data_IF_938469144273
#
_entry.id   IF_938469144273
#
_cell.length_a   1.000
_cell.length_b   1.000
_cell.length_c   1.000
_cell.angle_alpha   90.00
_cell.angle_beta   90.00
_cell.angle_gamma   90.00
#
_symmetry.space_group_name_H-M   'P 1'
#
loop_
_entity.id
_entity.type
_entity.pdbx_description
1 polymer ?
#
# COMPACT_ATOMS: atom_id res chain seq x y z
N UNK A 1 -23.78 -25.55 -17.70
CA UNK A 1 -24.13 -23.98 -16.76
C UNK A 1 -22.22 -24.37 -15.88
N UNK A 2 -21.06 -23.84 -16.00
CA UNK A 2 -20.24 -23.46 -15.65
C UNK A 2 -20.45 -22.57 -14.23
N UNK A 3 -19.81 -23.21 -12.87
CA UNK A 3 -19.95 -22.13 -11.95
C UNK A 3 -18.94 -21.31 -12.06
N UNK A 4 -19.17 -20.17 -12.51
CA UNK A 4 -17.93 -19.22 -12.19
C UNK A 4 -17.16 -19.02 -11.22
N UNK A 5 -15.87 -18.91 -11.41
CA UNK A 5 -15.44 -19.36 -9.84
C UNK A 5 -15.27 -18.07 -8.92
N UNK A 6 -16.29 -17.91 -7.90
CA UNK A 6 -16.16 -16.45 -7.24
C UNK A 6 -14.86 -16.22 -6.51
N UNK A 7 -13.75 -15.55 -7.12
CA UNK A 7 -12.89 -15.39 -6.38
C UNK A 7 -13.24 -14.78 -4.80
N UNK A 8 -12.19 -14.98 -3.90
CA UNK A 8 -13.00 -14.52 -2.90
C UNK A 8 -12.39 -12.99 -2.77
N UNK A 9 -13.16 -12.49 -1.81
CA UNK A 9 -13.32 -10.92 -1.74
C UNK A 9 -11.59 -10.30 -0.82
N UNK A 10 -11.16 -11.27 -0.59
CA UNK A 10 -9.79 -11.26 0.00
C UNK A 10 -8.64 -11.49 -0.97
N UNK A 11 -8.98 -11.79 -2.17
CA UNK A 11 -8.04 -12.19 -3.18
C UNK A 11 -7.93 -11.96 -3.99
N UNK A 12 -7.38 -11.51 -5.03
CA UNK A 12 -6.90 -11.23 -6.04
C UNK A 12 -7.29 -11.77 -7.12
N UNK A 13 -7.89 -11.84 -8.10
CA UNK A 13 -8.27 -12.49 -9.28
C UNK A 13 -6.98 -12.13 -10.28
N UNK A 14 -5.95 -13.56 -10.21
CA UNK A 14 -5.23 -13.45 -11.23
C UNK A 14 -5.66 -14.48 -11.98
N UNK A 15 -5.66 -13.41 -13.26
CA UNK A 15 -6.02 -14.12 -14.41
C UNK A 15 -4.60 -14.89 -14.66
N UNK A 16 -4.68 -16.28 -15.08
CA UNK A 16 -3.43 -17.25 -15.11
C UNK A 16 -3.84 -17.36 -17.22
N UNK A 17 -3.29 -16.23 -17.53
CA UNK A 17 -2.90 -16.90 -19.20
C UNK A 17 -1.77 -17.81 -18.91
N UNK A 18 -2.31 -18.87 -19.22
CA UNK A 18 -1.90 -20.23 -20.17
C UNK A 18 -0.03 -20.80 -19.55
N UNK A 19 -0.62 -22.56 -19.10
CA UNK A 19 0.86 -22.91 -18.72
C UNK A 19 1.36 -22.65 -17.33
N UNK A 20 1.34 -24.05 -16.20
CA UNK A 20 1.54 -23.77 -15.27
C UNK A 20 3.41 -23.38 -14.97
N UNK A 21 3.14 -22.56 -13.84
CA UNK A 21 3.82 -21.89 -13.21
C UNK A 21 5.01 -20.18 -13.45
N UNK A 22 4.07 -19.75 -14.32
CA UNK A 22 4.11 -18.37 -14.06
C UNK A 22 3.62 -17.33 -13.13
N UNK A 23 4.76 -17.31 -12.64
CA UNK A 23 4.95 -16.33 -11.19
C UNK A 23 4.53 -15.15 -11.61
N UNK A 24 3.51 -14.54 -11.06
CA UNK A 24 2.64 -13.75 -10.84
C UNK A 24 3.64 -12.46 -10.38
N UNK A 25 4.56 -12.21 -11.37
CA UNK A 25 5.26 -10.45 -10.95
C UNK A 25 4.36 -9.52 -10.33
N UNK A 26 4.66 -8.99 -9.56
CA UNK A 26 4.52 -8.18 -9.26
C UNK A 26 3.24 -8.29 -7.77
N UNK A 27 2.77 -9.38 -7.39
CA UNK A 27 1.81 -9.49 -6.44
C UNK A 27 2.42 -9.88 -5.02
N UNK A 28 1.71 -8.88 -4.01
CA UNK A 28 1.98 -9.08 -2.65
C UNK A 28 1.03 -9.28 -1.91
N UNK A 29 1.12 -9.77 -0.32
CA UNK A 29 0.43 -9.91 0.50
C UNK A 29 0.90 -8.64 1.40
N UNK A 30 0.08 -7.54 1.58
CA UNK A 30 0.62 -6.69 2.65
C UNK A 30 0.24 -6.86 3.69
N UNK A 31 1.13 -7.23 4.92
CA UNK A 31 0.57 -7.19 6.23
C UNK A 31 0.86 -5.81 6.90
N UNK A 32 0.07 -4.91 7.39
CA UNK A 32 -0.17 -3.27 7.41
C UNK A 32 -0.55 -3.56 9.08
N UNK A 33 0.49 -3.11 9.55
CA UNK A 33 0.35 -2.00 11.49
C UNK A 33 0.33 -0.56 11.40
N UNK A 34 -0.71 -0.11 11.54
CA UNK A 34 -0.99 1.13 11.66
C UNK A 34 -1.29 1.46 13.69
N UNK A 35 -0.24 2.76 13.86
CA UNK A 35 -0.64 2.87 15.06
C UNK A 35 0.64 3.81 15.45
N UNK A 36 0.70 4.54 16.58
CA UNK A 36 1.87 5.43 17.02
C UNK A 36 3.16 4.91 16.52
N UNK A 37 3.79 5.92 16.44
CA UNK A 37 4.91 5.53 15.66
C UNK A 37 5.85 7.06 16.73
N UNK A 38 6.88 6.35 17.24
CA UNK A 38 8.24 7.23 17.56
C UNK A 38 9.02 8.63 17.02
N UNK A 39 8.08 9.92 16.84
CA UNK A 39 8.85 10.61 16.26
C UNK A 39 8.14 11.30 15.24
N UNK A 40 7.11 10.38 15.20
CA UNK A 40 5.71 11.28 14.37
C UNK A 40 4.93 12.33 14.98
N UNK A 41 4.73 13.41 13.69
CA UNK A 41 4.01 14.54 14.37
C UNK A 41 2.26 14.24 13.95
N UNK A 42 1.81 13.00 14.53
CA UNK A 42 0.26 12.81 14.75
C UNK A 42 -0.16 13.75 15.50
N UNK A 43 -1.02 14.23 15.92
CA UNK A 43 -2.17 14.94 16.86
C UNK A 43 -1.66 14.17 18.13
N UNK A 44 -1.36 14.76 19.30
CA UNK A 44 -0.85 13.89 21.05
C UNK A 44 -1.63 12.90 20.83
N UNK A 45 -2.96 13.16 20.71
CA UNK A 45 -3.92 12.71 21.33
C UNK A 45 -4.26 11.03 20.38
N UNK A 46 -3.86 11.34 18.95
CA UNK A 46 -4.19 10.13 18.15
C UNK A 46 -3.49 8.83 18.38
N UNK A 47 -3.76 7.35 18.78
CA UNK A 47 -3.09 6.27 19.02
C UNK A 47 -2.21 6.43 20.49
N UNK A 48 -2.60 7.11 21.45
CA UNK A 48 -2.28 7.26 22.70
C UNK A 48 -2.07 6.35 23.54
N UNK A 49 -3.55 5.38 23.35
CA UNK A 49 -4.14 4.42 23.96
C UNK A 49 -3.12 3.45 23.53
N UNK A 50 -1.88 2.94 22.64
CA UNK A 50 -0.98 2.34 21.97
C UNK A 50 -1.42 1.33 21.36
N UNK A 51 -3.07 1.33 20.94
CA UNK A 51 -4.00 0.52 20.03
C UNK A 51 -2.62 0.37 18.79
N UNK A 52 -3.27 -0.64 18.07
CA UNK A 52 -3.06 -0.84 16.53
C UNK A 52 -4.19 -1.25 15.36
N UNK A 53 -4.05 -0.76 14.56
CA UNK A 53 -5.46 -1.29 13.58
C UNK A 53 -4.33 -2.08 12.49
N UNK A 54 -3.94 -3.97 12.93
CA UNK A 54 -3.49 -4.69 11.83
C UNK A 54 -4.71 -5.24 10.74
N UNK A 55 -4.36 -5.05 9.61
CA UNK A 55 -4.71 -5.97 8.03
C UNK A 55 -3.88 -6.04 7.28
N UNK A 56 -5.02 -7.57 6.53
CA UNK A 56 -4.03 -7.73 5.54
C UNK A 56 -4.43 -7.43 4.18
N UNK A 57 -3.79 -6.98 2.94
CA UNK A 57 -4.62 -7.10 1.84
C UNK A 57 -3.45 -7.47 0.64
N UNK A 58 -4.31 -7.89 -0.38
CA UNK A 58 -3.39 -8.53 -1.50
C UNK A 58 -3.47 -7.14 -2.58
N UNK A 59 -2.23 -7.39 -3.19
CA UNK A 59 -2.34 -5.92 -4.03
C UNK A 59 -1.06 -6.71 -5.46
N UNK A 60 -1.55 -6.15 -6.29
CA UNK A 60 -0.84 -6.60 -7.67
C UNK A 60 -0.39 -5.04 -8.49
N UNK A 61 0.81 -5.18 -8.73
CA UNK A 61 1.69 -4.09 -9.52
C UNK A 61 1.46 -4.55 -11.09
N UNK A 62 0.54 -3.41 -11.66
CA UNK A 62 0.19 -3.93 -12.96
C UNK A 62 1.26 -2.69 -14.02
N UNK A 63 1.49 -2.61 -15.17
CA UNK A 63 2.04 -1.97 -15.98
C UNK A 63 0.87 -1.19 -17.06
N UNK A 64 -0.19 -1.31 -16.33
CA UNK A 64 -1.64 -0.11 -17.21
C UNK A 64 -1.40 1.27 -16.51
N UNK A 65 -1.58 2.11 -16.94
CA UNK A 65 -1.26 3.46 -16.89
C UNK A 65 -2.31 4.05 -16.04
N UNK A 66 -2.42 4.74 -14.94
CA UNK A 66 -3.65 4.94 -13.76
C UNK A 66 -4.20 6.01 -14.68
N UNK A 67 -5.64 5.99 -14.32
CA UNK A 67 -6.51 7.62 -14.50
C UNK A 67 -5.70 8.48 -13.81
N UNK A 68 -6.69 9.67 -14.31
CA UNK A 68 -5.90 11.11 -14.01
C UNK A 68 -6.22 11.14 -12.55
N UNK A 69 -7.52 10.47 -11.69
CA UNK A 69 -6.99 11.16 -10.69
C UNK A 69 -6.36 9.99 -9.86
N UNK A 70 -6.64 9.00 -9.78
CA UNK A 70 -5.54 8.24 -9.53
C UNK A 70 -3.85 8.35 -9.65
N UNK A 71 -3.46 9.45 -10.82
CA UNK A 71 -2.23 9.98 -10.93
C UNK A 71 -2.31 11.59 -9.44
N UNK A 72 -3.57 11.95 -9.69
CA UNK A 72 -3.49 13.23 -8.96
C UNK A 72 -3.09 13.23 -7.05
N UNK A 73 -3.93 11.46 -6.89
CA UNK A 73 -3.55 11.40 -5.43
C UNK A 73 -2.22 10.64 -5.09
N UNK A 74 -1.60 10.63 -6.46
CA UNK A 74 -0.06 10.17 -5.92
C UNK A 74 1.16 11.66 -5.21
N UNK A 75 1.48 11.16 -4.56
CA UNK A 75 2.42 11.80 -3.85
C UNK A 75 3.54 12.84 -4.51
N UNK A 76 3.38 14.16 -3.85
CA UNK A 76 4.02 15.10 -5.08
C UNK A 76 4.99 15.34 -4.29
N UNK A 77 5.31 14.83 -3.38
CA UNK A 77 7.09 14.95 -2.43
C UNK A 77 7.94 14.26 -3.28
N UNK A 78 9.14 15.03 -3.38
CA UNK A 78 10.46 14.91 -4.01
C UNK A 78 10.41 14.74 -5.62
N UNK A 79 9.73 15.57 -6.14
CA UNK A 79 9.69 15.75 -7.87
C UNK A 79 11.32 17.03 -7.82
N UNK A 80 11.52 17.11 -6.68
CA UNK A 80 12.47 18.32 -6.76
C UNK A 80 14.07 18.24 -7.31
N UNK A 81 14.65 16.95 -6.79
CA UNK A 81 15.29 16.30 -6.60
C UNK A 81 16.43 15.48 -8.05
N UNK A 82 16.19 15.23 -8.96
CA UNK A 82 17.05 14.69 -9.77
C UNK A 82 16.94 13.32 -10.38
N UNK A 83 16.13 12.83 -9.33
CA UNK A 83 15.73 11.26 -9.59
C UNK A 83 14.14 11.47 -10.10
N UNK A 84 14.17 10.88 -11.88
CA UNK A 84 13.46 11.04 -12.30
C UNK A 84 12.28 9.53 -11.65
N UNK A 85 11.51 9.92 -11.28
CA UNK A 85 10.00 9.19 -10.94
C UNK A 85 9.69 8.66 -12.86
N UNK A 86 9.47 7.54 -12.22
CA UNK A 86 8.50 6.33 -13.56
C UNK A 86 6.91 7.62 -13.59
N UNK A 87 6.20 7.48 -14.90
CA UNK A 87 4.83 6.90 -14.55
C UNK A 87 4.02 6.55 -13.67
N UNK A 88 2.89 6.65 -12.93
CA UNK A 88 2.12 6.74 -12.45
C UNK A 88 1.14 5.17 -12.86
N UNK A 89 1.04 4.51 -12.29
CA UNK A 89 0.74 2.68 -12.97
C UNK A 89 -0.40 2.48 -12.10
N UNK A 90 -1.46 2.00 -12.49
CA UNK A 90 -2.55 1.31 -11.68
C UNK A 90 -2.14 0.33 -10.59
N UNK A 91 -2.83 0.04 -9.07
CA UNK A 91 -2.55 -0.74 -8.47
C UNK A 91 -3.93 -1.61 -8.42
N UNK A 92 -3.76 -2.79 -8.80
CA UNK A 92 -4.83 -3.71 -8.32
C UNK A 92 -4.85 -4.31 -6.76
N UNK A 93 -5.48 -4.28 -6.08
CA UNK A 93 -6.09 -4.60 -4.60
C UNK A 93 -7.41 -5.33 -4.95
N UNK A 94 -7.41 -6.52 -3.75
CA UNK A 94 -8.30 -7.45 -3.12
C UNK A 94 -9.58 -6.19 -2.85
N UNK A 95 -10.47 -6.49 -2.75
CA UNK A 95 -11.94 -5.67 -2.52
C UNK A 95 -11.91 -5.24 -1.27
N UNK A 96 -11.54 -6.28 -0.41
CA UNK A 96 -11.68 -6.16 1.26
C UNK A 96 -10.01 -6.22 1.91
N UNK A 97 -9.66 -5.86 2.63
CA UNK A 97 -8.50 -6.06 3.85
C UNK A 97 -8.64 -6.66 4.81
N UNK A 98 -8.22 -8.11 5.38
CA UNK A 98 -8.62 -8.88 6.30
C UNK A 98 -7.94 -8.00 7.73
N UNK A 99 -9.24 -7.56 8.43
CA UNK A 99 -8.68 -6.89 9.93
C UNK A 99 -8.70 -8.45 11.17
N UNK A 100 -8.09 -8.42 12.13
CA UNK A 100 -8.46 -9.17 12.69
C UNK A 100 -8.13 -10.64 12.45
N UNK A 101 -6.73 -10.93 11.95
CA UNK A 101 -6.74 -12.62 10.83
C UNK A 101 -8.27 -12.90 10.37
N UNK A 102 -8.99 -11.91 9.99
CA UNK A 102 -10.46 -12.02 9.11
C UNK A 102 -11.65 -12.05 9.54
N UNK A 103 -11.88 -11.89 10.59
CA UNK A 103 -12.91 -11.87 11.85
C UNK A 103 -13.88 -10.45 11.32
N UNK A 104 -13.11 -8.94 10.54
CA UNK A 104 -13.69 -8.27 10.69
C UNK A 104 -13.37 -7.72 8.93
N UNK A 105 -13.25 -6.71 8.45
CA UNK A 105 -13.22 -6.19 7.01
C UNK A 105 -13.40 -4.93 7.13
N UNK A 106 -12.67 -4.30 5.82
CA UNK A 106 -12.30 -2.84 6.22
C UNK A 106 -12.15 -3.27 4.10
N UNK A 107 -13.58 -2.61 3.25
CA UNK A 107 -13.77 -2.18 1.65
C UNK A 107 -12.34 -1.54 1.81
N UNK A 108 -11.51 -2.29 0.79
CA UNK A 108 -10.86 -1.10 -0.15
C UNK A 108 -10.96 -0.83 -1.52
N UNK A 109 -10.42 0.26 -2.00
CA UNK A 109 -10.34 0.56 -3.77
C UNK A 109 -9.23 0.95 -3.85
N UNK A 110 -8.92 1.19 -5.28
CA UNK A 110 -7.82 0.83 -6.44
C UNK A 110 -7.07 2.27 -5.90
N UNK A 111 -6.19 1.15 -6.19
CA UNK A 111 -4.74 2.17 -6.05
C UNK A 111 -3.60 3.25 -7.30
N UNK A 112 -2.86 3.76 -6.81
CA UNK A 112 -1.60 4.06 -7.60
C UNK A 112 -0.10 3.59 -7.20
N UNK A 113 0.34 3.24 -8.26
CA UNK A 113 1.98 3.30 -8.08
C UNK A 113 3.07 3.84 -8.91
N UNK A 114 4.00 4.22 -8.18
CA UNK A 114 5.50 5.08 -8.79
C UNK A 114 6.54 4.27 -8.53
N UNK A 115 7.55 4.24 -9.24
CA UNK A 115 8.87 4.14 -9.09
C UNK A 115 9.79 5.06 -9.10
N UNK A 116 10.43 5.65 -8.27
CA UNK A 116 11.87 6.74 -7.87
C UNK A 116 12.64 6.60 -7.72
N UNK A 117 13.23 7.14 -8.54
CA UNK A 117 15.19 6.55 -8.67
C UNK A 117 14.96 5.61 -9.91
N UNK A 118 14.12 5.79 -11.18
CA UNK A 118 14.33 4.76 -12.19
C UNK A 118 15.19 5.20 -12.69
N UNK A 119 16.21 5.84 -12.75
CA UNK A 119 16.99 6.14 -13.43
C UNK A 119 18.63 5.97 -12.93
N UNK A 120 18.68 4.82 -11.25
CA UNK A 120 19.54 4.43 -10.57
C UNK A 120 19.09 2.82 -10.34
N UNK A 121 19.33 1.55 -11.10
CA UNK A 121 18.62 0.53 -11.02
C UNK A 121 18.67 -0.36 -9.43
N UNK A 122 19.88 0.62 -8.19
CA UNK A 122 20.70 -0.12 -6.99
C UNK A 122 19.72 0.50 -5.89
N UNK A 123 19.06 1.90 -6.28
CA UNK A 123 18.05 2.51 -4.74
C UNK A 123 16.88 2.79 -5.52
N UNK A 124 15.89 1.99 -6.07
CA UNK A 124 14.61 2.39 -6.45
C UNK A 124 13.85 2.07 -4.87
N UNK A 125 12.91 3.25 -5.21
CA UNK A 125 11.80 3.33 -4.37
C UNK A 125 10.36 3.00 -4.69
N UNK A 126 9.82 2.37 -4.66
CA UNK A 126 7.85 1.92 -4.89
C UNK A 126 7.45 2.29 -3.70
N UNK A 127 6.89 3.83 -4.61
CA UNK A 127 5.65 4.21 -3.80
C UNK A 127 4.09 4.23 -4.42
N UNK A 128 3.80 3.42 -3.60
CA UNK A 128 2.37 3.39 -3.53
C UNK A 128 1.04 4.21 -2.80
N UNK A 129 -0.01 3.86 -3.17
CA UNK A 129 -1.30 4.13 -2.36
C UNK A 129 -2.15 3.75 -2.54
N UNK A 130 -3.40 3.22 -1.48
CA UNK A 130 -4.71 2.94 -1.34
C UNK A 130 -5.65 3.46 -0.83
N UNK A 131 -6.61 3.13 -0.79
CA UNK A 131 -7.98 3.72 -0.65
C UNK A 131 -8.44 3.04 -0.01
N UNK A 132 -9.01 3.16 1.14
CA UNK A 132 -9.74 2.69 2.22
C UNK A 132 -11.09 2.71 2.67
N UNK A 133 -12.55 2.07 3.57
CA UNK A 133 -13.19 2.65 4.15
C UNK A 133 -13.30 3.36 4.97
N UNK A 134 -12.12 3.63 6.11
CA UNK A 134 -11.50 3.46 7.13
C UNK A 134 -11.71 2.77 8.08
N UNK A 135 -11.37 3.02 9.45
CA UNK A 135 -11.85 1.93 10.49
C UNK A 135 -11.27 3.35 11.72
N UNK A 136 -11.93 3.04 13.23
CA UNK A 136 -11.96 3.75 14.14
C UNK A 136 -11.61 1.96 15.20
N UNK A 137 -10.52 2.77 15.68
CA UNK A 137 -10.41 1.59 17.37
C UNK A 137 -9.87 2.65 18.55
N UNK A 138 -11.01 3.03 19.40
CA UNK A 138 -10.47 3.76 20.22
C UNK A 138 -10.30 5.12 19.75
N UNK A 139 -8.92 5.44 20.07
CA UNK A 139 -7.89 6.74 19.50
C UNK A 139 -7.31 7.02 18.43
N UNK A 140 -7.47 6.40 17.48
CA UNK A 140 -6.68 5.39 16.29
C UNK A 140 -8.26 5.65 15.28
N UNK A 141 -7.84 6.59 14.45
CA UNK A 141 -8.44 6.53 13.12
C UNK A 141 -7.96 6.97 12.21
N UNK A 142 -8.69 6.05 10.73
CA UNK A 142 -8.15 6.31 9.45
C UNK A 142 -9.61 6.92 8.73
N UNK A 143 -9.42 7.99 8.04
CA UNK A 143 -10.00 8.74 7.81
C UNK A 143 -10.79 7.43 5.83
N UNK A 144 -12.24 7.58 6.39
CA UNK A 144 -12.76 7.28 5.06
C UNK A 144 -12.56 7.76 3.58
N UNK A 145 -11.84 6.69 2.79
CA UNK A 145 -11.69 7.00 1.30
C UNK A 145 -9.72 8.22 1.67
N UNK A 146 -9.75 8.25 2.69
CA UNK A 146 -8.37 9.02 2.40
C UNK A 146 -6.93 8.06 1.61
N UNK A 147 -6.26 8.02 0.95
CA UNK A 147 -5.23 7.69 0.51
C UNK A 147 -4.20 7.16 1.72
N UNK A 148 -3.76 5.65 1.85
CA UNK A 148 -3.20 5.17 2.98
C UNK A 148 -1.81 5.61 1.78
N UNK A 149 -0.58 5.99 1.78
CA UNK A 149 0.25 5.65 1.55
C UNK A 149 1.66 4.84 1.96
N UNK A 150 2.20 3.97 1.21
CA UNK A 150 3.56 3.04 1.27
C UNK A 150 4.47 3.38 0.47
N UNK A 151 5.46 3.34 1.09
CA UNK A 151 6.99 3.01 0.55
C UNK A 151 8.18 2.43 1.01
N UNK A 152 8.55 1.45 0.38
CA UNK A 152 9.58 0.77 0.30
C UNK A 152 9.94 0.67 -0.88
N UNK A 153 11.51 0.22 -0.67
CA UNK A 153 12.54 -0.12 -1.78
C UNK A 153 12.25 -1.03 -2.47
N UNK A 154 12.58 -0.72 -4.07
CA UNK A 154 13.00 -1.83 -4.92
C UNK A 154 14.10 -1.87 -5.46
N UNK A 155 14.13 -3.06 -5.92
CA UNK A 155 15.76 -3.88 -6.52
C UNK A 155 15.56 -4.21 -7.93
N UNK A 156 16.47 -3.83 -8.71
CA UNK A 156 16.84 -4.32 -10.02
C UNK A 156 15.38 -4.25 -11.16
N UNK A 157 15.26 -2.44 -11.14
CA UNK A 157 13.86 -2.23 -11.85
C UNK A 157 12.77 -3.64 -12.24
N UNK A 158 12.87 -4.32 -10.99
CA UNK A 158 11.72 -5.17 -11.55
C UNK A 158 10.40 -5.04 -10.05
N UNK A 159 9.13 -4.99 -9.98
CA UNK A 159 8.21 -5.00 -9.14
C UNK A 159 8.16 -6.22 -8.58
N UNK A 160 9.36 -7.27 -9.26
CA UNK A 160 9.42 -8.79 -8.32
C UNK A 160 10.25 -8.94 -6.93
N UNK A 161 10.95 -7.79 -7.14
CA UNK A 161 12.08 -8.04 -6.12
C UNK A 161 11.94 -6.69 -5.07
N UNK A 162 10.48 -6.51 -4.32
CA UNK A 162 10.70 -5.52 -3.07
C UNK A 162 11.56 -6.00 -1.97
N UNK A 163 11.94 -4.85 -1.05
CA UNK A 163 12.57 -5.60 -0.03
C UNK A 163 11.60 -6.15 1.03
N UNK A 164 12.27 -6.76 1.34
CA UNK A 164 11.49 -8.09 2.31
C UNK A 164 11.82 -7.29 3.77
N UNK A 165 12.60 -6.56 4.45
CA UNK A 165 12.44 -5.18 5.57
C UNK A 165 11.04 -4.22 5.37
N UNK A 166 10.37 -3.95 6.73
CA UNK A 166 9.32 -3.11 6.93
C UNK A 166 9.51 -1.94 5.88
N UNK A 167 8.76 -1.70 5.24
CA UNK A 167 8.38 0.04 4.64
C UNK A 167 7.29 0.30 5.77
N UNK A 168 7.24 1.69 5.31
CA UNK A 168 6.35 2.95 6.39
C UNK A 168 5.24 2.92 5.54
N UNK A 169 4.06 3.18 6.19
CA UNK A 169 2.91 3.70 5.95
C UNK A 169 2.78 5.12 6.39
N UNK A 170 1.83 6.25 5.65
CA UNK A 170 2.00 7.43 6.16
C UNK A 170 1.13 7.75 5.30
N UNK A 171 0.18 9.13 5.87
CA UNK A 171 -1.33 9.41 6.08
C UNK A 171 -0.67 11.10 5.49
N UNK A 172 -1.68 11.98 4.80
CA UNK A 172 -1.42 13.23 4.64
C UNK A 172 -2.18 14.01 5.11
N UNK A 173 -2.03 15.05 5.86
CA UNK A 173 -2.45 15.46 6.49
C UNK A 173 -1.85 17.22 6.34
N UNK A 174 -3.05 18.19 7.13
CA UNK A 174 -2.48 19.31 7.25
C UNK A 174 -1.93 19.60 8.16
N UNK A 175 -0.98 20.44 8.45
CA UNK A 175 0.37 20.62 9.55
C UNK A 175 0.49 22.18 9.56
N UNK A 176 1.08 22.31 10.45
CA UNK A 176 1.83 23.82 10.85
C UNK A 176 3.18 23.36 10.50
N UNK A 177 3.75 24.10 9.39
CA UNK A 177 5.55 24.28 9.26
C UNK A 177 5.80 24.92 9.38
N UNK A 178 6.91 26.07 9.95
CA UNK A 178 7.30 27.06 9.84
C UNK A 178 6.87 28.17 9.65
N UNK A 179 5.56 28.59 10.11
CA UNK A 179 4.86 29.56 9.91
C UNK A 179 3.44 29.66 9.02
N UNK A 180 3.41 28.54 8.16
CA UNK A 180 2.48 28.07 7.47
C UNK A 180 2.04 26.81 7.42
N UNK A 181 0.54 26.72 7.12
CA UNK A 181 -0.45 25.54 6.79
C UNK A 181 0.25 25.01 5.54
N UNK A 182 0.64 23.70 5.50
CA UNK A 182 0.54 22.98 4.43
C UNK A 182 0.15 21.52 4.97
N UNK A 183 0.08 20.91 3.30
CA UNK A 183 -0.20 19.17 3.70
C UNK A 183 0.87 19.11 3.64
N UNK A 184 1.65 18.10 4.38
CA UNK A 184 2.59 16.74 5.25
C UNK A 184 2.11 15.47 5.29
N UNK A 185 3.24 14.53 4.69
CA UNK A 185 3.09 13.61 4.80
C UNK A 185 3.41 13.04 6.60
N UNK A 186 2.40 12.18 7.13
CA UNK A 186 2.42 11.82 8.55
C UNK A 186 2.98 10.74 8.55
N UNK A 187 4.15 9.52 9.20
CA UNK A 187 4.03 8.20 9.34
C UNK A 187 3.04 7.99 10.37
N UNK A 188 2.31 6.51 10.23
CA UNK A 188 1.57 6.21 10.79
C UNK A 188 1.64 5.07 11.34
N UNK A 189 2.60 4.03 10.77
CA UNK A 189 2.66 2.81 10.72
C UNK A 189 3.97 2.24 9.99
N UNK A 190 3.99 0.42 9.33
CA UNK A 190 4.64 -0.40 9.11
C UNK A 190 4.30 -0.88 8.32
N UNK A 191 4.72 -1.53 7.38
CA UNK A 191 4.11 -2.38 6.61
C UNK A 191 5.36 -3.69 6.46
N UNK A 192 4.99 -4.82 6.01
CA UNK A 192 5.75 -5.91 5.19
C UNK A 192 4.85 -6.29 4.00
N UNK A 193 6.22 -6.09 2.95
CA UNK A 193 5.19 -6.84 1.56
C UNK A 193 5.96 -8.44 1.55
N UNK A 194 4.62 -9.40 1.54
CA UNK A 194 5.35 -10.81 1.24
C UNK A 194 4.85 -11.15 -0.21
N UNK A 195 5.69 -11.99 -1.05
CA UNK A 195 5.17 -12.33 -2.49
C UNK A 195 3.66 -13.34 -2.36
N UNK A 196 2.77 -13.00 -2.67
CA UNK A 196 1.17 -13.90 -2.74
C UNK A 196 1.76 -15.27 -2.68
N UNK A 197 2.52 -15.55 -3.17
CA UNK A 197 3.00 -17.24 -3.97
C UNK A 197 3.79 -17.49 -2.28
N UNK A 198 4.43 -16.41 -1.52
CA UNK A 198 4.70 -17.07 -0.61
C UNK A 198 3.93 -17.04 1.30
N UNK A 199 3.08 -16.11 0.61
CA UNK A 199 1.43 -15.44 1.52
C UNK A 199 0.84 -16.97 1.63
N UNK A 200 0.03 -17.25 0.24
CA UNK A 200 -0.66 -18.79 -0.04
C UNK A 200 0.22 -19.90 0.60
N UNK A 201 1.71 -19.94 0.37
CA UNK A 201 2.11 -21.20 1.28
C UNK A 201 1.84 -21.33 2.75
N UNK A 202 2.58 -20.05 3.32
CA UNK A 202 1.76 -19.89 4.78
C UNK A 202 1.01 -19.72 5.66
N UNK A 203 -0.59 -19.86 4.81
CA UNK A 203 -1.54 -19.93 4.86
C UNK A 203 -2.37 -21.29 4.83
N UNK A 204 -1.42 -22.01 4.49
CA UNK A 204 -2.24 -23.59 4.03
C UNK A 204 -3.11 -24.37 3.23
N UNK A 205 -3.02 -22.88 2.21
CA UNK A 205 -4.06 -23.32 0.91
C UNK A 205 -2.97 -24.38 -0.38
#
# INVERSE_FOLDING_TARGET
KAQASTTSPWSLSLSKSGSEREQVSGAYRLYVDIGREPGTWMDPRWGASDRRLEFTIDVQFTSVAASRDTQNDMVKDNLGGGSQSSPVYELKTASLARLRQGFDQMPCSKGGYRLDGAGNKSQQTVRFFLRTEGKQDGDLSIEPNAPLYFSLPAFGNNLSNLSRKEGIVSVRQMGWHTGWYREESRIVGVFRAVSLDEAQRKDGF
#
